data_IF_514304473077
#
_entry.id   IF_514304473077
#
_cell.length_a   1.000
_cell.length_b   1.000
_cell.length_c   1.000
_cell.angle_alpha   90.00
_cell.angle_beta   90.00
_cell.angle_gamma   90.00
#
_symmetry.space_group_name_H-M   'P 1'
#
loop_
_entity.id
_entity.type
_entity.pdbx_description
1 polymer ?
#
# COMPACT_ATOMS: atom_id res chain seq x y z
N UNK A 1 -39.98 38.54 24.55
CA UNK A 1 -40.05 39.43 25.82
C UNK A 1 -39.22 38.61 27.09
N UNK A 2 -38.37 38.26 26.96
CA UNK A 2 -37.51 39.54 27.69
C UNK A 2 -35.70 39.17 27.26
N UNK A 3 -34.63 39.48 26.78
CA UNK A 3 -33.82 40.62 27.43
C UNK A 3 -33.42 40.83 29.18
N UNK A 4 -32.15 40.50 29.53
CA UNK A 4 -30.97 40.66 29.51
C UNK A 4 -30.10 40.76 30.44
N UNK A 5 -29.08 39.83 30.74
CA UNK A 5 -27.98 40.34 31.81
C UNK A 5 -26.70 39.76 31.17
N UNK A 6 -25.71 39.77 30.59
CA UNK A 6 -24.70 40.98 30.95
C UNK A 6 -23.51 40.35 31.92
N UNK A 7 -22.11 40.81 31.38
CA UNK A 7 -20.83 40.54 32.48
C UNK A 7 -20.34 39.26 32.64
N UNK A 8 -19.03 38.74 32.27
CA UNK A 8 -18.15 39.52 32.25
C UNK A 8 -16.73 38.83 32.41
N UNK A 9 -15.59 38.73 31.65
CA UNK A 9 -14.28 38.68 32.32
C UNK A 9 -13.57 38.37 31.06
N UNK A 10 -12.89 39.34 30.75
CA UNK A 10 -11.44 39.52 30.21
C UNK A 10 -10.17 39.76 30.43
N UNK A 11 -9.51 39.47 29.85
CA UNK A 11 -7.68 39.94 30.54
C UNK A 11 -7.15 37.91 30.86
N UNK A 12 -6.25 37.67 30.43
CA UNK A 12 -4.74 39.02 29.96
C UNK A 12 -4.21 38.16 28.75
N UNK A 13 -3.12 39.28 28.14
CA UNK A 13 -2.13 39.41 27.58
C UNK A 13 -0.66 39.55 28.22
N UNK A 14 -0.09 38.48 27.97
CA UNK A 14 1.56 39.22 27.74
C UNK A 14 2.27 37.85 27.26
N UNK A 15 3.34 37.94 26.16
CA UNK A 15 4.24 39.31 25.97
C UNK A 15 5.33 38.63 26.65
N UNK A 16 6.67 38.12 25.64
CA UNK A 16 7.62 37.79 26.23
C UNK A 16 9.08 36.88 25.05
N UNK A 17 9.85 37.57 24.56
CA UNK A 17 10.67 37.03 23.75
C UNK A 17 12.20 37.39 24.79
N UNK A 18 13.21 36.74 24.69
CA UNK A 18 14.38 37.22 24.95
C UNK A 18 14.90 37.42 26.31
N UNK A 19 16.06 36.11 26.80
CA UNK A 19 17.58 36.01 26.89
C UNK A 19 18.25 35.41 26.83
N UNK A 20 19.38 35.59 26.07
CA UNK A 20 20.55 34.06 26.51
C UNK A 20 20.98 34.22 27.28
N UNK A 21 21.88 33.02 27.66
CA UNK A 21 22.65 32.57 28.74
C UNK A 21 24.20 32.09 27.78
N UNK A 22 24.84 32.15 27.04
CA UNK A 22 26.12 31.77 27.62
C UNK A 22 27.42 31.88 28.69
N UNK A 23 28.32 31.19 28.25
CA UNK A 23 29.56 31.09 29.16
C UNK A 23 29.70 30.15 30.29
N UNK A 24 30.43 29.24 31.05
CA UNK A 24 31.62 29.18 30.08
C UNK A 24 32.39 27.91 31.29
N UNK A 25 33.83 27.38 30.64
CA UNK A 25 34.10 27.22 29.58
C UNK A 25 35.34 26.07 30.24
N UNK A 26 36.16 25.83 28.94
CA UNK A 26 37.51 25.03 29.00
C UNK A 26 37.65 23.94 29.02
N UNK A 27 38.71 22.94 28.61
CA UNK A 27 40.16 23.56 27.60
C UNK A 27 40.20 22.12 27.49
N UNK A 28 40.97 22.36 25.81
CA UNK A 28 42.59 21.79 25.20
C UNK A 28 42.48 20.97 23.75
N UNK A 29 42.85 21.69 23.29
CA UNK A 29 43.41 21.63 21.89
C UNK A 29 44.29 21.76 21.77
N UNK A 30 45.88 21.49 20.39
CA UNK A 30 45.54 20.79 19.12
C UNK A 30 46.73 20.08 18.73
N UNK A 31 47.14 20.11 17.50
CA UNK A 31 48.01 20.05 16.63
C UNK A 31 48.31 17.96 16.24
N UNK A 32 48.13 17.25 15.48
CA UNK A 32 49.21 17.67 14.14
C UNK A 32 48.85 17.36 13.04
N UNK A 33 49.62 17.83 11.84
CA UNK A 33 49.25 17.38 10.27
C UNK A 33 49.87 16.29 9.73
N UNK A 34 49.83 16.05 8.24
CA UNK A 34 51.00 15.16 7.95
C UNK A 34 50.17 13.76 6.93
N UNK A 35 50.48 13.68 5.61
CA UNK A 35 50.40 13.04 5.09
C UNK A 35 50.85 11.67 4.57
N UNK A 36 50.52 10.86 4.15
CA UNK A 36 51.43 9.52 2.77
C UNK A 36 51.61 8.20 3.41
N UNK A 37 50.81 7.28 2.50
CA UNK A 37 51.50 6.17 1.85
C UNK A 37 51.51 4.98 3.17
N UNK A 38 50.78 4.27 2.34
CA UNK A 38 51.05 2.54 1.76
C UNK A 38 51.71 1.45 2.39
N UNK A 39 51.50 0.35 2.15
CA UNK A 39 51.92 -0.83 2.33
C UNK A 39 50.99 -1.83 3.60
N UNK A 40 50.45 -3.04 3.36
CA UNK A 40 50.36 -3.85 2.50
C UNK A 40 49.55 -5.07 3.51
N UNK A 41 48.79 -6.14 2.61
CA UNK A 41 48.14 -7.51 3.12
C UNK A 41 47.40 -7.58 4.04
N UNK A 42 46.09 -8.25 3.31
CA UNK A 42 45.99 -9.46 3.10
C UNK A 42 45.22 -10.09 1.77
N UNK A 43 45.31 -10.97 1.56
CA UNK A 43 44.78 -11.38 0.37
C UNK A 43 44.26 -13.11 0.63
N UNK A 44 42.32 -12.84 0.43
CA UNK A 44 41.32 -13.70 0.55
C UNK A 44 41.00 -14.15 -1.05
N UNK A 45 41.96 -14.92 -1.63
CA UNK A 45 42.30 -15.98 -3.02
C UNK A 45 40.89 -16.89 -3.06
N UNK A 46 39.97 -16.10 -3.81
CA UNK A 46 38.76 -16.90 -4.35
C UNK A 46 38.81 -17.50 -5.84
N UNK A 47 39.16 -18.49 -6.12
CA UNK A 47 39.30 -18.82 -7.24
C UNK A 47 38.66 -18.92 -8.78
N UNK A 48 38.85 -17.52 -9.21
CA UNK A 48 38.09 -17.20 -10.53
C UNK A 48 39.07 -17.67 -11.90
N UNK A 49 38.11 -18.58 -12.43
CA UNK A 49 38.21 -19.46 -14.01
C UNK A 49 38.46 -18.13 -14.81
N UNK A 50 39.84 -17.83 -15.91
CA UNK A 50 39.55 -16.98 -16.91
C UNK A 50 38.43 -17.26 -18.04
N UNK A 51 37.68 -16.52 -18.63
CA UNK A 51 36.91 -16.67 -19.54
C UNK A 51 35.56 -16.27 -20.39
N UNK A 52 34.93 -16.67 -18.98
CA UNK A 52 33.21 -16.57 -18.66
C UNK A 52 33.13 -14.86 -19.25
N UNK A 53 32.71 -14.34 -20.04
CA UNK A 53 31.98 -13.26 -20.19
C UNK A 53 30.85 -12.98 -19.61
N UNK A 54 30.62 -13.19 -19.21
CA UNK A 54 28.92 -12.49 -18.27
C UNK A 54 28.47 -11.53 -19.09
N UNK A 55 27.47 -11.97 -19.96
CA UNK A 55 26.60 -11.82 -20.98
C UNK A 55 25.38 -11.71 -20.21
N UNK A 56 26.16 -10.01 -19.52
CA UNK A 56 24.36 -9.41 -19.12
C UNK A 56 23.84 -9.21 -20.47
N UNK A 57 22.59 -9.94 -21.23
CA UNK A 57 21.75 -9.44 -21.95
C UNK A 57 21.05 -8.54 -21.16
N UNK A 58 20.25 -7.12 -21.88
CA UNK A 58 19.83 -6.19 -21.35
C UNK A 58 18.92 -6.53 -21.42
N UNK A 59 18.12 -6.46 -20.34
CA UNK A 59 16.73 -6.66 -20.10
C UNK A 59 15.92 -5.69 -20.75
N UNK A 60 15.46 -6.16 -22.08
CA UNK A 60 14.97 -5.17 -22.75
C UNK A 60 13.66 -5.22 -22.46
N UNK A 61 13.36 -3.73 -21.88
CA UNK A 61 12.26 -3.35 -21.48
C UNK A 61 11.45 -2.65 -22.33
N UNK A 62 10.58 -3.93 -23.16
CA UNK A 62 9.66 -3.35 -24.53
C UNK A 62 9.05 -2.05 -23.61
N UNK A 63 8.90 -0.97 -24.20
CA UNK A 63 8.24 -0.45 -23.93
C UNK A 63 6.52 -0.84 -23.84
N UNK A 64 5.98 -0.75 -22.27
CA UNK A 64 4.87 -1.58 -22.14
C UNK A 64 4.17 -0.29 -22.96
N UNK A 65 3.08 -0.76 -24.74
CA UNK A 65 1.96 0.30 -24.82
C UNK A 65 1.72 1.07 -23.53
N UNK A 66 1.87 2.06 -24.06
CA UNK A 66 0.70 3.30 -22.96
C UNK A 66 -0.28 2.85 -22.30
N UNK A 67 -0.65 3.15 -21.20
CA UNK A 67 -2.58 3.06 -21.02
C UNK A 67 -3.09 4.09 -21.19
N UNK A 68 -3.98 4.08 -22.15
CA UNK A 68 -4.53 5.64 -22.33
C UNK A 68 -4.96 6.12 -20.84
N UNK A 69 -5.01 7.71 -21.77
CA UNK A 69 -5.47 8.86 -20.69
C UNK A 69 -7.14 8.14 -20.46
N UNK A 70 -7.54 8.44 -19.11
CA UNK A 70 -8.95 8.12 -19.16
C UNK A 70 -9.79 6.27 -19.01
N UNK A 71 -8.24 5.76 -18.69
CA UNK A 71 -8.39 4.18 -18.34
C UNK A 71 -9.46 4.22 -16.92
N UNK A 72 -10.10 3.23 -16.64
CA UNK A 72 -11.15 3.38 -15.43
C UNK A 72 -10.34 1.97 -14.39
N UNK A 73 -9.91 2.03 -13.79
CA UNK A 73 -8.92 1.50 -12.61
C UNK A 73 -10.09 1.31 -11.19
N UNK A 74 -10.49 0.09 -11.21
CA UNK A 74 -10.97 -0.02 -9.72
C UNK A 74 -10.01 -1.30 -9.18
N UNK A 75 -9.80 -0.66 -7.61
CA UNK A 75 -8.59 -0.98 -7.16
C UNK A 75 -9.72 -1.45 -5.70
N UNK A 76 -9.30 -3.16 -5.95
CA UNK A 76 -10.02 -3.74 -4.60
C UNK A 76 -9.33 -3.99 -3.42
N UNK A 77 -10.01 -3.75 -2.30
CA UNK A 77 -8.71 -3.83 -0.89
C UNK A 77 -9.91 -4.07 0.21
N UNK A 78 -9.44 -4.90 0.95
CA UNK A 78 -10.31 -4.90 2.20
C UNK A 78 -10.59 -3.85 2.87
N UNK A 79 -9.13 -2.70 3.15
CA UNK A 79 -8.75 -1.99 4.23
C UNK A 79 -8.31 -0.62 3.63
N UNK A 80 -8.89 0.16 3.69
CA UNK A 80 -8.69 1.61 3.21
C UNK A 80 -8.48 2.44 3.91
N UNK A 81 -7.85 3.91 3.80
CA UNK A 81 -8.35 5.34 4.45
C UNK A 81 -9.58 5.02 4.81
N UNK A 82 -9.96 5.48 6.35
CA UNK A 82 -8.92 5.99 7.20
C UNK A 82 -7.81 5.27 7.94
N UNK A 83 -8.36 3.63 7.54
CA UNK A 83 -7.77 3.10 8.27
C UNK A 83 -6.53 3.48 7.65
N UNK A 84 -4.76 3.28 8.65
CA UNK A 84 -3.51 3.19 7.88
C UNK A 84 -2.84 1.86 8.14
N UNK A 85 -1.75 1.97 7.21
CA UNK A 85 -1.04 0.69 7.19
C UNK A 85 -0.34 0.44 5.79
N UNK A 86 0.54 -0.24 5.55
CA UNK A 86 1.33 -0.34 4.58
C UNK A 86 0.69 -1.00 3.39
N UNK A 87 -0.04 -1.71 3.20
CA UNK A 87 -1.14 -2.09 2.20
C UNK A 87 -1.72 -0.60 1.59
N UNK A 88 -2.79 0.25 2.71
CA UNK A 88 -3.55 1.26 2.49
C UNK A 88 -2.59 2.16 1.99
N UNK A 89 -1.44 2.85 2.25
CA UNK A 89 -0.54 3.56 2.15
C UNK A 89 0.07 3.01 0.41
N UNK A 90 0.09 2.27 0.50
CA UNK A 90 0.75 1.73 -1.23
C UNK A 90 -0.50 1.69 -1.91
N UNK A 91 -1.97 1.56 -2.19
CA UNK A 91 -2.95 1.55 -2.63
C UNK A 91 -2.85 2.88 -2.71
N UNK A 92 -3.04 3.98 -1.83
CA UNK A 92 -3.41 5.32 -2.05
C UNK A 92 -1.93 6.32 -3.02
N UNK A 93 -1.22 5.86 -2.83
CA UNK A 93 0.27 6.23 -3.06
C UNK A 93 0.42 6.07 -4.92
N UNK A 94 -0.26 4.84 -5.31
CA UNK A 94 -0.66 3.83 -6.51
C UNK A 94 -1.69 5.29 -6.93
N UNK A 95 -3.11 5.16 -6.55
CA UNK A 95 -3.93 5.94 -7.16
C UNK A 95 -3.59 7.03 -7.18
N UNK A 96 -3.01 8.18 -6.62
CA UNK A 96 -2.46 9.20 -6.78
C UNK A 96 -1.40 9.59 -7.84
N UNK A 97 -0.37 8.63 -7.73
CA UNK A 97 0.27 8.45 -9.64
C UNK A 97 -0.60 8.22 -10.39
N UNK A 98 -1.67 7.34 -10.36
CA UNK A 98 -2.50 7.26 -11.83
C UNK A 98 -3.32 8.55 -12.27
N UNK A 99 -3.50 9.29 -11.08
CA UNK A 99 -4.26 10.24 -11.17
C UNK A 99 -3.48 11.70 -11.57
N UNK A 100 -2.17 11.62 -11.55
CA UNK A 100 -1.32 12.32 -11.72
C UNK A 100 -0.96 11.91 -13.43
N UNK A 101 -1.08 10.55 -13.98
CA UNK A 101 -1.05 10.33 -15.11
C UNK A 101 -2.28 10.45 -16.19
N UNK A 102 -3.44 11.11 -15.44
CA UNK A 102 -4.33 11.20 -16.38
C UNK A 102 -5.66 10.23 -16.27
N UNK A 103 -5.47 9.01 -15.69
CA UNK A 103 -6.05 7.62 -15.54
C UNK A 103 -7.27 7.79 -14.14
N UNK A 104 -8.10 6.89 -14.28
CA UNK A 104 -9.50 7.64 -13.49
C UNK A 104 -9.32 6.06 -12.41
N UNK A 105 -8.47 6.27 -11.53
CA UNK A 105 -8.86 5.18 -10.21
C UNK A 105 -9.94 5.41 -9.60
N UNK A 106 -10.44 4.23 -8.64
CA UNK A 106 -11.37 4.29 -7.96
C UNK A 106 -11.09 3.23 -6.90
N UNK A 107 -11.57 3.27 -5.51
CA UNK A 107 -11.73 2.12 -4.47
C UNK A 107 -12.54 1.96 -3.99
N UNK A 108 -12.69 0.81 -4.51
CA UNK A 108 -13.88 -0.27 -3.42
C UNK A 108 -13.33 -1.40 -2.12
N UNK A 109 -13.51 -0.83 -1.16
CA UNK A 109 -12.98 -1.34 0.13
C UNK A 109 -14.39 -1.52 0.99
N UNK A 110 -14.03 -2.25 2.19
CA UNK A 110 -15.42 -2.07 3.22
C UNK A 110 -15.70 -1.04 4.15
N UNK A 111 -17.06 -1.42 4.78
CA UNK A 111 -17.97 -0.46 5.11
C UNK A 111 -16.89 0.30 7.04
N UNK A 112 -16.68 -1.14 7.16
CA UNK A 112 -16.11 -1.24 8.45
C UNK A 112 -14.78 -1.41 8.71
N UNK A 113 -14.21 -0.24 9.95
CA UNK A 113 -12.87 -0.90 10.53
C UNK A 113 -12.59 -2.37 11.07
N UNK A 114 -11.65 -2.94 10.60
CA UNK A 114 -11.00 -4.38 11.58
C UNK A 114 -11.12 -3.58 12.74
N UNK A 115 -10.37 -2.63 13.55
CA UNK A 115 -10.43 -1.96 14.52
C UNK A 115 -11.48 -1.84 15.32
N UNK A 116 -12.39 -1.51 14.59
CA UNK A 116 -13.78 -0.86 14.95
C UNK A 116 -14.85 -1.38 14.29
N UNK A 117 -15.61 -2.70 14.27
CA UNK A 117 -16.12 -3.04 13.44
C UNK A 117 -17.66 -2.37 13.96
N UNK A 118 -17.86 -2.05 14.86
CA UNK A 118 -18.91 -0.79 15.34
C UNK A 118 -19.37 0.03 14.53
N UNK A 119 -18.24 0.67 14.08
CA UNK A 119 -18.23 1.87 13.31
C UNK A 119 -18.42 1.54 11.84
N UNK A 120 -19.60 2.46 11.09
CA UNK A 120 -20.05 1.83 10.03
C UNK A 120 -19.66 3.37 9.31
N UNK A 121 -18.80 3.23 7.75
CA UNK A 121 -17.95 4.14 7.46
C UNK A 121 -19.20 4.72 6.22
N UNK A 122 -18.80 5.90 5.90
CA UNK A 122 -19.42 6.36 4.51
C UNK A 122 -19.93 5.59 3.10
N UNK A 123 -20.64 5.61 2.92
CA UNK A 123 -20.98 4.47 1.22
C UNK A 123 -19.67 4.69 0.36
N UNK A 124 -20.20 6.49 0.23
CA UNK A 124 -19.29 6.61 -0.95
C UNK A 124 -18.37 8.33 -0.20
N UNK A 125 -17.23 8.24 -0.68
CA UNK A 125 -16.45 9.59 -0.41
C UNK A 125 -15.33 9.81 -1.28
N UNK A 126 -14.93 11.06 -1.35
CA UNK A 126 -13.46 11.45 -2.68
C UNK A 126 -12.21 11.90 -1.18
N UNK A 127 -11.31 10.79 -1.07
CA UNK A 127 -10.20 10.95 -0.40
C UNK A 127 -9.04 11.29 -1.85
N UNK A 128 -8.38 12.64 -1.06
CA UNK A 128 -7.48 13.10 -2.30
C UNK A 128 -7.46 13.15 -4.31
N UNK A 129 -8.98 12.76 -3.79
CA UNK A 129 -9.10 13.01 -5.28
C UNK A 129 -9.57 11.32 -5.43
N UNK A 130 -9.61 10.74 -5.19
CA UNK A 130 -9.66 9.43 -4.98
C UNK A 130 -11.02 8.67 -4.91
N UNK A 131 -12.39 8.47 -5.84
CA UNK A 131 -13.55 7.68 -5.32
C UNK A 131 -13.18 6.60 -5.02
N UNK A 132 -14.17 6.79 -3.32
CA UNK A 132 -13.77 5.57 -2.73
C UNK A 132 -15.51 5.41 -2.48
N UNK A 133 -15.74 4.00 -2.45
CA UNK A 133 -17.04 2.98 -2.73
C UNK A 133 -16.81 1.76 -1.50
N UNK A 134 -17.60 2.35 -0.36
CA UNK A 134 -17.41 1.42 0.82
C UNK A 134 -18.91 0.07 0.69
N UNK A 135 -18.56 -1.69 0.54
CA UNK A 135 -19.65 -2.17 0.47
C UNK A 135 -19.60 -2.88 2.63
N UNK A 136 -20.60 -3.59 3.00
CA UNK A 136 -21.06 -4.42 3.89
C UNK A 136 -20.53 -5.41 3.19
N UNK A 137 -19.72 -6.23 4.33
CA UNK A 137 -19.08 -7.61 4.87
C UNK A 137 -19.86 -8.24 5.26
N UNK A 138 -19.85 -9.96 5.48
CA UNK A 138 -20.40 -10.77 6.61
C UNK A 138 -19.27 -11.39 6.62
N UNK A 139 -19.49 -12.74 8.09
CA UNK A 139 -17.91 -13.50 8.25
C UNK A 139 -17.28 -13.08 9.33
N UNK A 140 -15.41 -13.07 8.77
CA UNK A 140 -14.57 -12.83 9.60
C UNK A 140 -13.64 -11.56 8.96
N UNK A 141 -12.86 -10.80 9.96
CA UNK A 141 -12.09 -9.77 9.22
C UNK A 141 -10.95 -10.45 8.38
N UNK A 142 -10.91 -12.14 8.51
CA UNK A 142 -9.59 -13.15 8.40
C UNK A 142 -10.05 -13.57 6.88
N UNK A 143 -11.41 -13.07 6.75
CA UNK A 143 -11.97 -13.86 5.27
C UNK A 143 -13.25 -12.98 5.40
N UNK A 144 -13.58 -11.94 4.87
CA UNK A 144 -14.85 -10.94 4.54
C UNK A 144 -15.75 -11.43 3.58
N UNK A 145 -16.67 -12.20 3.44
CA UNK A 145 -17.55 -12.32 2.32
C UNK A 145 -18.28 -10.97 2.44
N UNK A 146 -17.86 -10.32 0.92
CA UNK A 146 -18.52 -9.21 0.29
C UNK A 146 -19.12 -9.18 -1.21
N UNK A 147 -20.12 -9.63 -1.29
CA UNK A 147 -20.56 -9.79 -2.93
C UNK A 147 -20.74 -8.37 -3.55
N UNK A 148 -21.50 -7.64 -2.47
CA UNK A 148 -21.99 -6.32 -3.58
C UNK A 148 -20.65 -5.66 -4.16
N UNK A 149 -19.44 -6.43 -3.92
CA UNK A 149 -17.92 -5.85 -4.82
C UNK A 149 -18.21 -5.98 -6.69
N UNK A 150 -19.36 -7.04 -7.00
CA UNK A 150 -19.36 -7.07 -8.24
C UNK A 150 -20.16 -6.13 -9.25
N UNK A 151 -21.18 -5.28 -8.11
CA UNK A 151 -21.84 -3.99 -8.64
C UNK A 151 -21.10 -3.28 -8.96
N UNK A 152 -19.70 -2.76 -8.70
CA UNK A 152 -18.82 -1.89 -8.77
C UNK A 152 -18.20 -2.04 -9.66
N UNK A 153 -18.16 -3.29 -10.34
CA UNK A 153 -16.81 -3.45 -11.85
C UNK A 153 -17.38 -2.75 -13.16
N UNK A 154 -18.99 -2.50 -13.11
CA UNK A 154 -18.99 -2.57 -14.49
C UNK A 154 -18.75 -1.62 -15.05
N UNK A 155 -18.20 -0.70 -14.62
CA UNK A 155 -17.34 0.62 -15.56
C UNK A 155 -16.05 0.30 -15.70
N UNK A 156 -15.58 -0.38 -15.09
CA UNK A 156 -13.64 -0.68 -14.96
C UNK A 156 -13.58 -1.07 -16.43
N UNK A 157 -12.49 -0.26 -16.55
CA UNK A 157 -11.81 -1.08 -18.09
C UNK A 157 -10.53 -1.99 -17.16
N UNK A 158 -9.87 -2.40 -16.11
CA UNK A 158 -8.81 -2.88 -15.77
C UNK A 158 -9.83 -2.74 -14.08
N UNK A 159 -9.10 -4.02 -13.21
CA UNK A 159 -9.88 -4.04 -11.69
C UNK A 159 -8.39 -4.97 -11.41
N UNK A 160 -8.09 -4.13 -10.21
CA UNK A 160 -6.99 -4.49 -9.47
C UNK A 160 -7.06 -4.89 -7.97
N UNK A 161 -6.95 -6.07 -7.85
CA UNK A 161 -6.75 -6.56 -6.37
C UNK A 161 -5.86 -6.63 -5.37
N UNK A 162 -6.11 -6.19 -4.56
CA UNK A 162 -5.28 -5.77 -3.29
C UNK A 162 -5.20 -6.88 -2.47
N UNK A 163 -4.28 -8.06 -2.07
CA UNK A 163 -3.91 -8.85 -1.06
C UNK A 163 -4.47 -10.47 -1.74
N UNK A 164 -4.25 -11.42 -1.66
CA UNK A 164 -5.23 -12.58 -1.39
C UNK A 164 -6.05 -13.25 -0.63
N UNK A 165 -7.17 -12.69 -0.61
CA UNK A 165 -8.32 -12.64 0.39
C UNK A 165 -9.52 -13.43 -0.68
N UNK A 166 -10.63 -12.89 0.53
CA UNK A 166 -12.03 -13.25 -0.28
C UNK A 166 -12.32 -12.57 -1.40
N UNK A 167 -11.63 -11.57 -1.80
CA UNK A 167 -11.37 -10.79 -3.60
C UNK A 167 -10.90 -11.71 -4.24
N UNK A 168 -9.92 -11.95 -3.95
CA UNK A 168 -9.16 -12.64 -5.13
C UNK A 168 -9.86 -13.46 -5.38
N UNK A 169 -10.06 -14.69 -4.76
CA UNK A 169 -10.77 -15.77 -5.21
C UNK A 169 -12.33 -15.52 -5.60
N UNK A 170 -13.07 -14.42 -5.03
CA UNK A 170 -14.45 -14.16 -5.56
C UNK A 170 -14.55 -13.62 -6.90
N UNK A 171 -13.61 -12.91 -7.60
CA UNK A 171 -13.23 -12.00 -8.51
C UNK A 171 -12.87 -12.59 -9.49
N UNK A 172 -11.84 -13.64 -9.59
CA UNK A 172 -11.47 -14.85 -10.59
C UNK A 172 -12.58 -15.82 -10.55
N UNK A 173 -13.17 -16.69 -10.05
CA UNK A 173 -14.26 -17.51 -9.69
C UNK A 173 -15.36 -16.41 -10.28
N UNK A 174 -15.18 -15.43 -9.91
CA UNK A 174 -17.17 -15.18 -10.28
C UNK A 174 -16.48 -14.10 -11.84
N UNK A 175 -15.84 -14.82 -12.70
CA UNK A 175 -15.20 -13.82 -13.33
C UNK A 175 -16.13 -13.15 -14.90
N UNK A 176 -17.10 -14.65 -15.14
CA UNK A 176 -17.96 -14.63 -15.72
C UNK A 176 -19.01 -13.92 -15.63
N UNK A 177 -19.46 -12.58 -14.35
CA UNK A 177 -20.03 -12.12 -13.99
C UNK A 177 -20.09 -10.97 -14.73
N UNK A 178 -18.67 -10.47 -14.57
CA UNK A 178 -18.11 -9.24 -14.90
C UNK A 178 -16.96 -9.00 -16.17
N UNK A 179 -16.59 -9.88 -16.28
CA UNK A 179 -15.62 -9.84 -17.88
C UNK A 179 -14.49 -9.08 -17.64
N UNK A 180 -14.41 -8.29 -16.69
CA UNK A 180 -13.42 -7.53 -16.84
C UNK A 180 -11.46 -8.41 -16.27
N UNK A 181 -10.94 -7.41 -17.42
CA UNK A 181 -9.32 -7.82 -16.91
C UNK A 181 -8.68 -7.68 -15.62
N UNK A 182 -8.32 -8.75 -15.02
CA UNK A 182 -8.57 -8.93 -13.75
C UNK A 182 -6.79 -9.01 -13.41
N UNK A 183 -5.78 -7.85 -12.65
CA UNK A 183 -4.30 -7.73 -12.41
C UNK A 183 -4.15 -8.26 -10.44
N UNK A 184 -3.27 -8.65 -9.94
CA UNK A 184 -3.77 -8.67 -8.73
C UNK A 184 -2.27 -8.27 -7.61
N UNK A 185 -2.04 -7.86 -6.92
CA UNK A 185 -0.78 -7.03 -6.10
C UNK A 185 -0.65 -7.78 -5.07
N UNK A 186 -0.05 -8.81 -4.14
CA UNK A 186 -0.06 -9.94 -3.28
C UNK A 186 0.46 -9.05 -1.66
N UNK A 187 0.77 -8.16 -1.82
CA UNK A 187 1.37 -6.62 -0.54
C UNK A 187 1.53 -8.46 0.62
N UNK A 188 2.61 -8.70 0.55
CA UNK A 188 3.35 -9.69 1.40
C UNK A 188 2.00 -10.48 2.28
N UNK A 189 2.03 -11.69 2.09
CA UNK A 189 1.05 -12.58 2.12
C UNK A 189 0.15 -13.02 3.30
N UNK A 190 -0.99 -12.78 3.53
CA UNK A 190 -1.59 -12.61 4.85
C UNK A 190 -1.55 -13.84 5.88
N UNK A 191 -0.55 -14.20 5.91
CA UNK A 191 -0.01 -15.28 7.12
C UNK A 191 1.06 -15.42 8.17
N UNK A 192 1.15 -14.78 9.01
CA UNK A 192 1.90 -14.51 10.19
C UNK A 192 1.21 -15.09 11.11
N UNK A 193 -0.08 -16.69 10.91
CA UNK A 193 -0.45 -16.99 12.68
C UNK A 193 -0.63 -18.73 11.70
N UNK A 194 -0.29 -19.19 12.81
CA UNK A 194 0.49 -20.44 13.01
C UNK A 194 -0.32 -21.43 13.15
N UNK A 195 -2.24 -21.16 13.27
CA UNK A 195 -3.28 -22.02 13.25
C UNK A 195 -3.68 -22.43 11.83
N UNK A 196 -4.11 -23.07 11.98
CA UNK A 196 -4.78 -23.61 10.81
C UNK A 196 -4.22 -24.17 9.40
N UNK A 197 -2.56 -24.91 9.21
CA UNK A 197 -2.29 -24.93 8.49
C UNK A 197 -2.74 -26.04 7.19
N UNK A 198 -3.78 -27.27 7.79
CA UNK A 198 -4.58 -27.73 6.83
C UNK A 198 -5.25 -27.22 5.83
N UNK A 199 -6.23 -26.29 6.42
CA UNK A 199 -6.87 -25.90 5.74
C UNK A 199 -6.33 -24.62 4.52
N UNK A 200 -5.47 -24.30 5.06
CA UNK A 200 -4.40 -23.34 4.23
C UNK A 200 -3.71 -24.21 2.96
N UNK A 201 -3.31 -25.63 3.33
CA UNK A 201 -3.01 -26.24 2.06
C UNK A 201 -3.82 -26.87 1.19
N UNK A 202 -4.71 -26.94 1.40
CA UNK A 202 -6.04 -26.84 0.33
C UNK A 202 -6.56 -26.06 -0.25
N UNK A 203 -6.80 -24.68 0.18
CA UNK A 203 -7.06 -23.72 -0.23
C UNK A 203 -6.23 -23.04 -1.51
N UNK A 204 -5.08 -22.90 -0.73
CA UNK A 204 -3.18 -22.57 -2.15
C UNK A 204 -3.48 -24.17 -2.75
N UNK A 205 -3.74 -25.39 -2.94
CA UNK A 205 -3.31 -26.21 -4.04
C UNK A 205 -4.85 -26.15 -4.74
N UNK A 206 -5.95 -25.50 -4.17
CA UNK A 206 -7.23 -25.91 -4.95
C UNK A 206 -7.45 -24.55 -5.54
N UNK A 207 -8.65 -23.51 -4.86
CA UNK A 207 -9.39 -22.58 -5.75
C UNK A 207 -8.48 -21.25 -5.95
N UNK A 208 -7.50 -20.99 -5.25
CA UNK A 208 -6.45 -19.72 -5.59
C UNK A 208 -5.24 -20.39 -6.43
N UNK A 209 -5.08 -21.45 -6.99
CA UNK A 209 -4.40 -21.90 -7.58
C UNK A 209 -4.89 -21.32 -9.08
N UNK A 210 -6.20 -22.14 -9.30
CA UNK A 210 -6.96 -21.92 -10.09
C UNK A 210 -7.33 -20.58 -10.63
N UNK A 211 -7.42 -19.83 -9.58
CA UNK A 211 -7.90 -18.11 -9.45
C UNK A 211 -6.81 -17.64 -9.85
N UNK A 212 -5.58 -17.58 -9.56
CA UNK A 212 -4.65 -17.31 -10.33
C UNK A 212 -4.15 -17.64 -11.26
N UNK A 213 -5.19 -18.27 -12.15
CA UNK A 213 -4.76 -18.25 -13.98
C UNK A 213 -5.70 -17.68 -14.48
N UNK A 214 -6.82 -16.99 -13.89
CA UNK A 214 -7.93 -16.09 -14.30
C UNK A 214 -6.91 -14.47 -14.46
N UNK A 215 -6.13 -14.27 -13.53
CA UNK A 215 -5.71 -12.42 -13.87
C UNK A 215 -4.74 -12.92 -14.78
N UNK A 216 -4.18 -11.81 -15.50
CA UNK A 216 -3.53 -11.67 -16.54
C UNK A 216 -2.52 -10.91 -16.37
N UNK A 217 -1.85 -10.54 -14.70
CA UNK A 217 -0.77 -10.47 -14.24
C UNK A 217 -0.88 -10.41 -12.72
N UNK A 218 -0.28 -11.34 -12.36
CA UNK A 218 -0.06 -10.93 -10.55
C UNK A 218 1.56 -10.22 -10.07
N UNK A 219 1.63 -9.02 -9.67
CA UNK A 219 3.06 -8.69 -9.02
C UNK A 219 3.15 -9.47 -7.53
N UNK A 220 4.19 -9.42 -7.42
CA UNK A 220 5.25 -9.87 -5.86
C UNK A 220 5.42 -8.55 -5.16
N UNK A 221 4.73 -8.11 -4.10
CA UNK A 221 6.16 -7.09 -3.19
C UNK A 221 6.27 -7.51 -2.46
N UNK A 222 7.15 -8.13 -2.63
CA UNK A 222 8.33 -8.73 -1.67
C UNK A 222 9.46 -7.69 -1.18
N UNK A 223 9.98 -7.24 -0.30
CA UNK A 223 10.80 -7.20 0.70
C UNK A 223 11.93 -8.26 0.55
N UNK A 224 12.71 -8.07 -0.18
CA UNK A 224 13.64 -8.79 0.72
C UNK A 224 14.44 -8.74 1.83
N UNK A 225 13.93 -8.80 3.16
CA UNK A 225 14.66 -8.92 3.99
C UNK A 225 15.54 -10.02 4.52
#
# INVERSE_FOLDING_TARGET
MDRLDRLGRRALVAGGLCLQSRADQDQRAPADEGADRALEGEAVQRHLRPGGQIVTAPFSHRSAPAVPVGTRIVHVVRQFLPNRGGLEDVVANLCRAQLALGLKPSVVTLDRLFSRPELILPASEVIDGIPVTRIPFRGSTRYPLAPQVFSHLREADLVHVHAIDFFFDALALGWLLHRKPLVATTHGGFFHTTDFAGLKKLWFNGPTRLSAQIYRRIAGCSTND
#
